data_IF_231742558398
#
_entry.id   IF_231742558398
#
_cell.length_a   1.000
_cell.length_b   1.000
_cell.length_c   1.000
_cell.angle_alpha   90.00
_cell.angle_beta   90.00
_cell.angle_gamma   90.00
#
_symmetry.space_group_name_H-M   'P 1'
#
loop_
_entity.id
_entity.type
_entity.pdbx_description
1 polymer ?
#
# COMPACT_ATOMS: atom_id res chain seq x y z
N UNK A 1 7.29 -12.01 -10.85
CA UNK A 1 7.18 -12.03 -9.50
C UNK A 1 7.37 -10.26 -10.34
N UNK A 2 6.33 -8.96 -9.56
CA UNK A 2 6.36 -7.74 -9.51
C UNK A 2 7.60 -7.54 -8.83
N UNK A 3 8.63 -6.19 -9.40
CA UNK A 3 10.14 -6.44 -8.72
C UNK A 3 9.09 -4.79 -7.90
N UNK A 4 9.49 -4.70 -6.38
CA UNK A 4 9.13 -3.54 -5.89
C UNK A 4 10.12 -2.35 -5.91
N UNK A 5 9.51 -1.11 -6.07
CA UNK A 5 10.12 0.06 -6.23
C UNK A 5 10.92 0.64 -4.95
N UNK A 6 11.89 -0.15 -4.78
CA UNK A 6 12.46 -0.23 -3.97
C UNK A 6 13.17 1.83 -3.70
N UNK A 7 13.03 1.98 -2.05
CA UNK A 7 13.16 3.31 -2.14
C UNK A 7 12.47 4.57 -2.40
N UNK A 8 11.57 3.98 -3.26
CA UNK A 8 10.12 5.28 -2.92
C UNK A 8 9.37 5.80 -2.21
N UNK A 9 9.34 5.14 -1.27
CA UNK A 9 8.50 5.80 -0.12
C UNK A 9 9.25 7.43 0.46
N UNK A 10 10.70 7.18 0.59
CA UNK A 10 11.62 7.93 0.83
C UNK A 10 11.47 9.11 0.20
N UNK A 11 11.11 9.42 -1.31
CA UNK A 11 10.22 10.03 -2.16
C UNK A 11 9.09 10.67 -1.64
N UNK A 12 8.17 9.63 -1.19
CA UNK A 12 6.74 9.93 -0.52
C UNK A 12 6.55 10.94 0.48
N UNK A 13 7.33 10.14 1.25
CA UNK A 13 8.35 11.16 2.67
C UNK A 13 8.42 12.59 2.68
N UNK A 14 9.21 12.47 1.61
CA UNK A 14 10.01 14.00 1.55
C UNK A 14 9.00 14.66 0.21
N UNK A 15 7.69 14.37 0.00
CA UNK A 15 6.98 15.99 -1.38
C UNK A 15 7.39 15.50 -2.74
N UNK A 16 8.33 14.77 -2.87
CA UNK A 16 9.63 15.20 -3.83
C UNK A 16 8.79 14.82 -5.26
N UNK A 17 7.24 14.26 -5.20
CA UNK A 17 6.94 13.84 -5.94
C UNK A 17 7.49 12.26 -6.64
N UNK A 18 5.94 12.17 -7.68
CA UNK A 18 6.42 10.81 -8.67
C UNK A 18 5.73 10.48 -9.85
N UNK A 19 6.62 10.33 -10.69
CA UNK A 19 6.46 10.24 -12.54
C UNK A 19 6.05 9.55 -12.62
N UNK A 20 6.19 7.86 -11.99
CA UNK A 20 6.24 6.61 -12.62
C UNK A 20 4.96 5.89 -11.02
N UNK A 21 4.46 5.03 -11.64
CA UNK A 21 3.57 4.36 -10.66
C UNK A 21 4.15 3.33 -9.76
N UNK A 22 4.42 3.49 -8.47
CA UNK A 22 5.08 2.59 -7.40
C UNK A 22 4.31 0.93 -7.34
N UNK A 23 5.60 0.29 -7.32
CA UNK A 23 5.20 -1.05 -6.78
C UNK A 23 5.27 -1.25 -5.43
N UNK A 24 4.43 -1.69 -4.23
CA UNK A 24 4.26 -1.72 -3.13
C UNK A 24 4.13 -3.19 -2.77
N UNK A 25 4.40 -3.72 -1.39
CA UNK A 25 4.07 -4.92 -0.95
C UNK A 25 3.26 -4.15 0.17
N UNK A 26 1.86 -5.29 0.30
CA UNK A 26 1.40 -5.28 1.26
C UNK A 26 1.93 -6.17 2.49
N UNK A 27 2.36 -5.33 3.42
CA UNK A 27 2.61 -5.92 4.96
C UNK A 27 2.07 -5.98 5.76
N UNK A 28 0.90 -5.35 6.11
CA UNK A 28 -0.83 -5.40 6.86
C UNK A 28 -1.37 -4.82 6.44
N UNK A 29 -2.31 -6.03 6.66
CA UNK A 29 -3.81 -4.96 5.94
C UNK A 29 -5.06 -5.12 7.47
N UNK A 30 -5.51 -4.03 7.75
CA UNK A 30 -6.12 -4.16 8.94
C UNK A 30 -7.57 -3.15 9.35
N UNK A 31 -8.98 -3.72 9.11
CA UNK A 31 -10.55 -3.20 9.66
C UNK A 31 -10.08 -2.27 10.60
N UNK A 32 -10.43 -0.85 10.17
CA UNK A 32 -10.58 0.08 11.45
C UNK A 32 -11.68 0.57 11.61
N UNK A 33 -12.69 0.64 10.99
CA UNK A 33 -14.15 0.78 10.77
C UNK A 33 -14.94 -0.25 9.81
N UNK A 34 -16.20 -0.25 9.84
CA UNK A 34 -16.91 -0.82 8.93
C UNK A 34 -16.79 -0.23 7.73
N UNK A 35 -16.36 0.78 7.47
CA UNK A 35 -16.23 2.01 6.26
C UNK A 35 -14.48 1.90 5.51
N UNK A 36 -13.60 1.45 6.64
CA UNK A 36 -12.17 1.91 6.27
C UNK A 36 -10.88 0.82 6.91
N UNK A 37 -10.03 0.73 5.98
CA UNK A 37 -9.09 -0.55 6.22
C UNK A 37 -7.86 0.51 6.39
N UNK A 38 -7.04 0.21 7.37
CA UNK A 38 -5.63 0.57 7.32
C UNK A 38 -4.59 -0.53 6.67
N UNK A 39 -4.23 -0.25 5.80
CA UNK A 39 -2.79 -0.88 5.18
C UNK A 39 -1.33 -0.32 5.58
N UNK A 40 -0.46 -1.27 5.92
CA UNK A 40 0.66 -0.73 5.63
C UNK A 40 1.57 -1.60 4.70
N UNK A 41 1.67 -0.40 3.88
CA UNK A 41 2.75 -1.15 2.54
C UNK A 41 3.95 -0.32 2.63
N UNK A 42 5.17 -1.55 1.96
CA UNK A 42 6.62 -1.64 1.91
C UNK A 42 7.27 -1.43 0.38
N UNK A 43 8.10 -0.82 0.26
CA UNK A 43 9.10 -0.82 -1.03
C UNK A 43 10.30 -1.60 -0.95
N UNK A 44 9.97 -2.53 -0.02
CA UNK A 44 11.40 -3.45 0.63
C UNK A 44 12.02 -2.89 1.05
N UNK A 45 12.19 -1.73 1.33
CA UNK A 45 13.26 -1.00 1.86
C UNK A 45 13.20 0.17 3.10
N UNK A 46 11.47 0.50 2.85
CA UNK A 46 10.92 1.18 3.95
C UNK A 46 9.90 0.80 4.08
N UNK A 47 8.60 1.24 5.13
CA UNK A 47 7.01 0.97 4.98
C UNK A 47 6.43 2.38 5.38
N UNK A 48 5.20 2.18 4.90
CA UNK A 48 4.28 3.71 5.21
C UNK A 48 2.59 3.04 5.79
N UNK A 49 1.99 3.70 6.58
CA UNK A 49 0.91 2.89 7.27
C UNK A 49 -0.24 4.34 6.88
N UNK A 50 -0.95 3.56 5.53
CA UNK A 50 -2.34 4.36 5.10
C UNK A 50 -3.53 4.53 5.58
N UNK A 51 -4.36 4.68 4.93
CA UNK A 51 -6.14 4.75 5.03
C UNK A 51 -6.28 4.44 4.18
N UNK A 52 -6.78 3.21 3.44
CA UNK A 52 -7.16 2.85 2.17
C UNK A 52 -8.33 3.98 1.90
N UNK A 53 -8.48 4.16 0.75
CA UNK A 53 -10.06 5.46 0.23
C UNK A 53 -10.93 4.15 0.36
N UNK A 54 -12.34 4.66 0.14
CA UNK A 54 -13.36 3.72 0.61
C UNK A 54 -13.51 3.01 -0.64
N UNK A 55 -13.39 3.52 -1.98
CA UNK A 55 -13.50 2.35 -3.03
C UNK A 55 -12.56 1.27 -3.67
N UNK A 56 -11.44 1.38 -2.83
CA UNK A 56 -10.42 0.51 -2.33
C UNK A 56 -10.80 -0.94 -1.34
N UNK A 57 -11.80 -0.08 -0.51
CA UNK A 57 -12.29 -0.83 0.81
C UNK A 57 -12.80 -2.51 0.34
N UNK A 58 -13.71 -2.50 -0.54
CA UNK A 58 -14.06 -3.99 -1.42
C UNK A 58 -13.25 -4.85 -1.64
N UNK A 59 -11.96 -4.12 -1.95
CA UNK A 59 -11.14 -4.90 -2.52
C UNK A 59 -10.05 -5.64 -1.39
N UNK A 60 -10.62 -5.06 -0.45
CA UNK A 60 -9.78 -5.29 1.18
C UNK A 60 -10.61 -6.43 1.60
N UNK A 61 -12.16 -6.53 1.53
CA UNK A 61 -12.74 -7.10 1.62
C UNK A 61 -13.45 -8.24 1.01
N UNK A 62 -12.80 -8.19 -0.22
CA UNK A 62 -13.46 -9.51 -1.02
C UNK A 62 -12.09 -10.18 -1.28
N UNK A 63 -11.10 -9.79 -0.41
CA UNK A 63 -9.49 -10.64 -0.44
C UNK A 63 -8.83 -10.79 -1.18
N UNK A 64 -9.28 -9.30 -2.19
CA UNK A 64 -8.23 -9.43 -3.45
C UNK A 64 -6.88 -8.44 -2.85
N UNK A 65 -7.21 -7.63 -2.29
CA UNK A 65 -5.90 -6.81 -1.77
C UNK A 65 -5.90 -7.50 -0.42
N UNK A 66 -4.74 -8.53 0.38
CA UNK A 66 -4.36 -9.03 0.96
C UNK A 66 -3.01 -9.27 1.51
N UNK A 67 -2.19 -8.96 2.59
CA UNK A 67 -1.24 -9.26 3.66
C UNK A 67 -0.35 -10.42 2.64
N UNK A 68 0.73 -9.61 1.76
CA UNK A 68 1.66 -10.55 0.95
C UNK A 68 1.37 -9.72 -0.34
N UNK A 69 0.50 -9.40 -0.99
CA UNK A 69 0.11 -8.78 -2.09
C UNK A 69 1.15 -7.71 -2.46
N UNK A 70 1.53 -7.70 -3.87
CA UNK A 70 1.93 -6.65 -4.94
C UNK A 70 1.10 -5.63 -5.43
N UNK A 71 1.02 -4.30 -4.78
CA UNK A 71 0.22 -3.34 -5.86
C UNK A 71 0.83 -2.29 -6.24
N UNK A 72 0.25 -2.08 -7.27
CA UNK A 72 1.19 -0.87 -7.98
C UNK A 72 -0.28 0.39 -8.24
#
# INVERSE_FOLDING_TARGET
MAQLSKGCLAKVKAMDGFSDPIVLLVSSLQQKDDTKYRGTFSDGVDSIAVVLASQLTELAKNGTLRTGATVK
#
